data_IF_074188175319
#
_entry.id   IF_074188175319
#
_cell.length_a   1.000
_cell.length_b   1.000
_cell.length_c   1.000
_cell.angle_alpha   90.00
_cell.angle_beta   90.00
_cell.angle_gamma   90.00
#
_symmetry.space_group_name_H-M   'P 1'
#
loop_
_entity.id
_entity.type
_entity.pdbx_description
1 polymer ?
#
# COMPACT_ATOMS: atom_id res chain seq x y z
N UNK A 1 -23.91 31.60 25.91
CA UNK A 1 -23.24 30.08 26.37
C UNK A 1 -21.64 29.56 26.31
N UNK A 2 -21.11 30.27 26.55
CA UNK A 2 -19.53 30.49 26.29
C UNK A 2 -19.14 28.75 26.31
N UNK A 3 -18.18 28.50 25.35
CA UNK A 3 -17.57 27.18 25.02
C UNK A 3 -16.49 27.41 25.97
N UNK A 4 -16.40 26.16 27.05
CA UNK A 4 -15.27 26.02 27.71
C UNK A 4 -14.05 25.50 26.85
N UNK A 5 -12.91 26.18 26.27
CA UNK A 5 -11.59 25.69 26.06
C UNK A 5 -11.39 24.11 26.51
N UNK A 6 -11.62 23.07 25.71
CA UNK A 6 -11.08 21.79 26.42
C UNK A 6 -9.65 22.06 26.35
N UNK A 7 -8.88 22.19 27.91
CA UNK A 7 -8.00 21.69 28.13
C UNK A 7 -7.11 20.32 27.55
N UNK A 8 -6.31 20.42 26.74
CA UNK A 8 -5.43 19.56 26.11
C UNK A 8 -5.02 18.42 27.54
N UNK A 9 -5.61 17.17 27.71
CA UNK A 9 -5.63 16.02 28.53
C UNK A 9 -4.51 15.40 27.78
N UNK A 10 -2.72 15.44 27.79
CA UNK A 10 -1.69 14.55 27.33
C UNK A 10 -2.38 13.09 27.81
N UNK A 11 -3.20 12.91 28.80
CA UNK A 11 -3.54 11.40 28.80
C UNK A 11 -5.34 10.89 28.15
N UNK A 12 -5.69 11.77 27.72
CA UNK A 12 -6.54 11.68 26.47
C UNK A 12 -6.13 11.29 25.04
N UNK A 13 -4.82 11.97 25.00
CA UNK A 13 -4.13 11.46 23.68
C UNK A 13 -3.58 10.12 23.48
N UNK A 14 -2.70 10.09 24.57
CA UNK A 14 -2.29 8.69 24.63
C UNK A 14 -3.45 7.38 24.71
N UNK A 15 -4.58 7.76 25.89
CA UNK A 15 -5.54 6.69 25.89
C UNK A 15 -6.27 6.80 24.15
N UNK A 16 -6.13 7.65 23.54
CA UNK A 16 -6.49 7.55 21.88
C UNK A 16 -5.61 7.22 20.83
N UNK A 17 -4.59 7.04 21.13
CA UNK A 17 -3.60 6.46 20.49
C UNK A 17 -3.45 5.36 20.77
N UNK A 18 -3.97 4.48 21.92
CA UNK A 18 -3.51 2.97 22.32
C UNK A 18 -5.13 2.51 21.34
N UNK A 19 -6.13 3.47 21.60
CA UNK A 19 -7.40 2.81 21.04
C UNK A 19 -7.08 3.25 19.52
N UNK A 20 -6.47 3.84 18.57
CA UNK A 20 -6.45 3.40 17.32
C UNK A 20 -5.36 2.37 17.05
N UNK A 21 -4.10 2.20 17.71
CA UNK A 21 -3.29 1.06 17.64
C UNK A 21 -4.77 -0.55 18.14
N UNK A 22 -5.15 -0.40 18.86
CA UNK A 22 -6.03 -1.16 19.19
C UNK A 22 -7.02 -1.54 17.68
N UNK A 23 -7.26 -0.66 17.34
CA UNK A 23 -8.11 -0.87 16.08
C UNK A 23 -7.57 -1.30 14.57
N UNK A 24 -6.06 -0.75 14.74
CA UNK A 24 -5.64 -1.04 13.16
C UNK A 24 -5.11 -2.51 13.66
N UNK A 25 -4.75 -2.74 14.60
CA UNK A 25 -4.64 -4.47 14.80
C UNK A 25 -6.11 -4.88 14.67
N UNK A 26 -7.44 -5.03 14.79
CA UNK A 26 -8.55 -5.09 15.38
C UNK A 26 -8.67 -5.46 13.39
N UNK A 27 -8.43 -4.52 12.55
CA UNK A 27 -8.47 -4.35 11.34
C UNK A 27 -7.67 -5.27 10.48
N UNK A 28 -5.94 -4.90 11.13
CA UNK A 28 -5.29 -6.33 10.67
C UNK A 28 -5.86 -7.92 10.95
N UNK A 29 -6.66 -8.02 11.82
CA UNK A 29 -6.79 -9.27 12.35
C UNK A 29 -8.29 -9.56 11.73
N UNK A 30 -9.34 -8.45 10.93
CA UNK A 30 -10.15 -8.71 10.18
C UNK A 30 -9.91 -8.73 8.55
N UNK A 31 -8.54 -8.06 8.06
CA UNK A 31 -8.11 -8.61 7.22
C UNK A 31 -7.43 -10.32 6.56
N UNK A 32 -6.44 -10.00 8.13
CA UNK A 32 -6.04 -11.40 8.06
C UNK A 32 -6.87 -12.66 8.42
N UNK A 33 -7.86 -12.53 9.41
CA UNK A 33 -8.45 -13.79 10.12
C UNK A 33 -9.25 -14.69 8.48
N UNK A 34 -10.13 -13.37 7.92
CA UNK A 34 -10.48 -14.83 6.66
C UNK A 34 -9.35 -15.19 5.89
N UNK A 35 -7.96 -14.22 5.65
CA UNK A 35 -6.54 -15.31 5.26
C UNK A 35 -6.34 -16.14 5.71
N UNK A 36 -6.02 -16.61 7.40
CA UNK A 36 -5.66 -17.12 7.91
C UNK A 36 -6.96 -18.33 8.03
N UNK A 37 -7.99 -18.01 8.11
CA UNK A 37 -8.87 -18.98 7.97
C UNK A 37 -8.76 -20.16 6.61
N UNK A 38 -8.86 -19.19 5.43
CA UNK A 38 -8.62 -19.72 3.91
C UNK A 38 -7.41 -20.56 4.10
N UNK A 39 -6.09 -20.34 4.98
CA UNK A 39 -5.01 -20.95 4.68
C UNK A 39 -5.17 -22.06 5.51
N UNK A 40 -5.67 -21.82 7.23
CA UNK A 40 -6.12 -22.88 7.71
C UNK A 40 -6.89 -24.39 7.09
N UNK A 41 -7.50 -23.89 5.95
CA UNK A 41 -8.53 -24.89 5.41
C UNK A 41 -7.17 -25.49 4.19
N UNK A 42 -6.56 -24.74 4.19
CA UNK A 42 -5.32 -25.40 2.94
C UNK A 42 -4.35 -26.26 3.01
N UNK A 43 -4.27 -26.40 4.92
CA UNK A 43 -3.08 -27.00 5.03
C UNK A 43 -3.35 -28.45 5.31
N UNK A 44 -2.85 -29.67 4.61
CA UNK A 44 -2.70 -31.17 4.42
C UNK A 44 -2.72 -31.36 5.97
N UNK A 45 -3.46 -31.98 6.76
CA UNK A 45 -3.18 -32.15 8.23
C UNK A 45 -2.10 -33.13 8.42
N UNK A 46 -1.30 -33.13 9.02
CA UNK A 46 -0.16 -34.33 8.99
C UNK A 46 -0.76 -35.40 9.53
N UNK A 47 -0.43 -36.93 9.24
CA UNK A 47 -0.67 -38.32 9.26
C UNK A 47 -1.01 -38.14 10.71
N UNK A 48 -1.88 -37.68 11.61
CA UNK A 48 -2.18 -37.58 12.91
C UNK A 48 -2.32 -38.76 13.16
N UNK A 49 -2.70 -39.76 14.05
CA UNK A 49 -2.77 -41.14 14.93
C UNK A 49 -4.38 -40.87 14.99
N UNK A 50 -5.07 -41.27 14.25
CA UNK A 50 -6.91 -40.93 14.21
C UNK A 50 -7.67 -40.84 15.87
N UNK A 51 -6.98 -41.08 16.98
CA UNK A 51 -7.36 -41.67 18.12
C UNK A 51 -7.85 -40.32 18.91
N UNK A 52 -7.18 -38.87 18.34
CA UNK A 52 -7.42 -37.53 19.17
C UNK A 52 -8.02 -36.70 18.21
N UNK A 53 -8.32 -37.08 16.75
CA UNK A 53 -8.77 -36.37 16.15
C UNK A 53 -10.90 -35.80 16.15
N UNK A 54 -11.02 -37.14 16.21
CA UNK A 54 -12.74 -37.34 16.38
C UNK A 54 -13.61 -36.04 16.24
N UNK A 55 -13.36 -35.06 17.00
CA UNK A 55 -14.76 -33.96 17.19
C UNK A 55 -13.97 -33.04 15.68
N UNK A 56 -12.66 -32.92 15.60
CA UNK A 56 -12.05 -31.87 14.61
C UNK A 56 -13.06 -32.60 13.28
N UNK A 57 -11.92 -33.63 13.10
CA UNK A 57 -12.60 -34.62 11.35
C UNK A 57 -14.10 -34.28 11.33
N UNK A 58 -14.89 -34.98 12.05
CA UNK A 58 -16.34 -34.42 12.23
C UNK A 58 -16.93 -33.28 11.83
N UNK A 59 -16.43 -31.99 12.20
CA UNK A 59 -16.79 -30.79 11.42
C UNK A 59 -16.17 -30.39 10.10
N UNK A 60 -14.83 -30.97 10.00
CA UNK A 60 -14.47 -31.27 8.60
C UNK A 60 -14.64 -31.92 7.55
N UNK A 61 -15.20 -33.01 8.09
CA UNK A 61 -15.68 -33.87 6.97
C UNK A 61 -17.34 -33.30 6.82
N UNK A 62 -17.78 -33.10 7.87
CA UNK A 62 -19.60 -32.45 7.10
C UNK A 62 -19.58 -31.19 6.08
N UNK A 63 -18.03 -30.15 6.71
CA UNK A 63 -18.00 -28.83 5.61
C UNK A 63 -17.44 -29.33 4.46
N UNK A 64 -16.51 -30.62 4.82
CA UNK A 64 -15.94 -30.54 3.09
C UNK A 64 -15.85 -32.10 2.71
N UNK A 65 -16.08 -32.76 2.32
CA UNK A 65 -15.77 -34.12 1.33
C UNK A 65 -14.53 -34.49 1.09
N UNK A 66 -13.81 -35.57 1.27
CA UNK A 66 -12.46 -35.40 1.17
C UNK A 66 -12.05 -35.17 -0.34
N UNK A 67 -12.82 -35.59 -1.39
CA UNK A 67 -12.94 -35.29 -2.83
C UNK A 67 -12.98 -34.00 -2.70
N UNK A 68 -13.02 -33.04 -2.17
CA UNK A 68 -12.98 -31.60 -3.04
C UNK A 68 -11.84 -30.99 -2.12
N UNK A 69 -11.00 -31.39 -1.91
CA UNK A 69 -10.02 -30.76 -0.87
C UNK A 69 -8.48 -30.38 -1.84
N UNK A 70 -8.00 -31.58 -3.22
CA UNK A 70 -7.25 -31.12 -4.08
C UNK A 70 -7.91 -30.00 -5.41
N UNK A 71 -9.65 -30.24 -5.76
CA UNK A 71 -10.12 -28.95 -5.86
C UNK A 71 -9.87 -27.50 -5.30
N UNK A 72 -10.18 -27.36 -4.33
CA UNK A 72 -9.78 -26.33 -3.69
C UNK A 72 -8.54 -25.75 -3.24
N UNK A 73 -7.65 -26.27 -3.63
CA UNK A 73 -6.14 -26.29 -3.56
C UNK A 73 -5.78 -25.67 -4.76
N UNK A 74 -5.91 -26.19 -5.91
CA UNK A 74 -5.61 -25.85 -6.89
C UNK A 74 -6.35 -24.36 -7.44
N UNK A 75 -7.52 -24.25 -6.82
CA UNK A 75 -8.18 -22.91 -7.07
C UNK A 75 -7.70 -21.95 -6.46
N UNK A 76 -7.30 -21.90 -4.99
CA UNK A 76 -6.40 -21.07 -4.47
C UNK A 76 -4.91 -20.71 -4.85
N UNK A 77 -4.56 -21.99 -5.48
CA UNK A 77 -2.74 -22.06 -6.30
C UNK A 77 -3.35 -20.94 -7.34
N UNK A 78 -4.33 -21.24 -7.91
CA UNK A 78 -4.67 -20.68 -8.89
C UNK A 78 -4.55 -19.21 -9.68
N UNK A 79 -3.96 -18.74 -10.78
CA UNK A 79 -3.52 -17.17 -11.08
C UNK A 79 -4.85 -16.95 -11.04
N UNK A 80 -6.09 -17.14 -11.26
CA UNK A 80 -7.51 -16.56 -10.65
C UNK A 80 -7.36 -15.81 -9.50
N UNK A 81 -7.40 -17.14 -8.22
CA UNK A 81 -7.43 -16.20 -7.35
C UNK A 81 -6.43 -15.58 -6.67
N UNK A 82 -4.99 -15.44 -7.24
CA UNK A 82 -3.89 -14.86 -6.63
C UNK A 82 -4.57 -12.86 -7.64
N UNK A 83 -4.98 -13.00 -8.65
CA UNK A 83 -5.55 -11.98 -9.59
C UNK A 83 -6.52 -11.03 -8.13
N UNK A 84 -7.61 -12.01 -8.18
CA UNK A 84 -8.40 -11.42 -7.82
C UNK A 84 -9.11 -11.49 -6.37
N UNK A 85 -8.02 -12.32 -5.60
CA UNK A 85 -8.09 -12.11 -4.14
C UNK A 85 -6.95 -12.03 -3.40
N UNK A 86 -6.31 -12.87 -3.63
CA UNK A 86 -5.07 -12.53 -2.56
C UNK A 86 -3.79 -12.73 -2.97
N UNK A 87 -2.47 -12.16 -3.36
CA UNK A 87 -2.39 -10.83 -3.16
C UNK A 87 -3.14 -9.64 -3.78
N UNK A 88 -4.05 -9.98 -4.63
CA UNK A 88 -4.46 -9.42 -5.92
C UNK A 88 -5.70 -7.56 -5.34
N UNK A 89 -6.24 -7.55 -6.71
CA UNK A 89 -7.49 -6.67 -6.29
C UNK A 89 -8.13 -6.81 -5.49
N UNK A 90 -8.66 -7.75 -4.63
CA UNK A 90 -10.02 -7.43 -3.23
C UNK A 90 -8.98 -7.13 -1.92
N UNK A 91 -7.91 -7.59 -2.06
CA UNK A 91 -6.88 -7.43 -0.89
C UNK A 91 -6.37 -6.17 -0.89
N UNK A 92 -5.94 -5.77 -2.11
CA UNK A 92 -5.89 -4.01 -1.85
C UNK A 92 -7.05 -3.04 -2.39
N UNK A 93 -8.01 -3.43 -2.31
CA UNK A 93 -9.40 -2.63 -2.30
C UNK A 93 -9.99 -2.82 -0.65
N UNK A 94 -10.09 -3.63 -0.13
CA UNK A 94 -9.88 -4.18 1.37
C UNK A 94 -8.65 -3.41 2.62
N UNK A 95 -7.39 -3.17 2.34
CA UNK A 95 -6.57 -2.44 2.66
C UNK A 95 -7.17 -0.92 2.26
N UNK A 96 -7.74 -0.51 1.10
CA UNK A 96 -8.19 0.87 0.57
C UNK A 96 -9.01 1.21 1.66
N UNK A 97 -9.78 0.41 1.55
CA UNK A 97 -11.10 0.81 2.51
C UNK A 97 -11.06 0.87 4.19
N UNK A 98 -9.93 -0.20 4.39
CA UNK A 98 -9.59 0.11 5.73
C UNK A 98 -8.76 1.83 6.15
N UNK A 99 -7.71 2.01 5.23
CA UNK A 99 -6.88 3.24 4.86
C UNK A 99 -8.16 4.28 5.54
N UNK A 100 -9.28 4.49 3.94
CA UNK A 100 -9.87 5.58 3.88
C UNK A 100 -10.82 5.83 5.68
N UNK A 101 -10.98 4.72 6.17
CA UNK A 101 -11.52 4.81 7.51
C UNK A 101 -10.87 5.08 8.61
N UNK A 102 -9.42 5.06 8.73
CA UNK A 102 -8.33 5.02 9.39
C UNK A 102 -7.89 6.49 9.33
N UNK A 103 -7.96 6.43 8.02
CA UNK A 103 -7.77 8.50 7.95
C UNK A 103 -8.50 9.54 8.60
N UNK A 104 -10.09 9.13 8.21
CA UNK A 104 -11.29 9.85 8.60
C UNK A 104 -10.63 9.87 10.43
N UNK A 105 -10.50 8.80 10.79
CA UNK A 105 -10.17 9.05 12.59
C UNK A 105 -9.12 9.39 12.80
N UNK A 106 -8.40 9.54 12.15
CA UNK A 106 -7.10 9.82 12.80
C UNK A 106 -6.74 11.04 12.49
N UNK A 107 -7.58 12.03 11.21
CA UNK A 107 -7.50 13.48 11.24
C UNK A 107 -8.41 14.33 11.78
N UNK A 108 -9.03 13.25 12.11
CA UNK A 108 -10.58 13.83 13.21
C UNK A 108 -10.16 13.77 14.85
N UNK A 109 -9.21 13.21 15.06
CA UNK A 109 -8.45 12.88 16.94
C UNK A 109 -7.24 14.17 15.89
N UNK A 110 -6.36 14.44 15.13
CA UNK A 110 -5.22 15.64 15.13
C UNK A 110 -5.96 16.86 15.45
N UNK A 111 -7.44 17.27 14.87
CA UNK A 111 -8.23 18.38 14.78
C UNK A 111 -9.31 18.39 16.10
N UNK A 112 -8.54 17.01 16.57
CA UNK A 112 -9.45 17.90 18.17
C UNK A 112 -11.28 17.89 17.84
N UNK A 113 -11.64 16.70 16.65
CA UNK A 113 -13.03 16.44 16.61
C UNK A 113 -13.04 15.17 16.70
N UNK A 114 -14.30 14.42 16.94
CA UNK A 114 -14.64 12.84 17.20
C UNK A 114 -15.04 12.95 15.57
N UNK A 115 -14.44 11.80 15.01
CA UNK A 115 -14.52 10.95 13.36
C UNK A 115 -15.88 10.52 13.37
N UNK A 116 -16.21 9.47 12.14
CA UNK A 116 -17.75 9.21 11.86
C UNK A 116 -17.85 8.24 13.36
N UNK A 117 -18.90 8.07 14.04
CA UNK A 117 -19.50 7.35 15.27
C UNK A 117 -20.52 6.49 14.80
N UNK A 118 -21.28 7.20 14.39
CA UNK A 118 -23.09 7.10 14.05
C UNK A 118 -23.24 5.97 13.61
N UNK A 119 -22.36 5.54 12.35
CA UNK A 119 -22.59 4.68 11.11
C UNK A 119 -22.68 3.51 11.54
N UNK A 120 -23.31 2.89 12.55
CA UNK A 120 -23.40 1.31 13.05
C UNK A 120 -22.63 1.35 14.36
N UNK A 121 -23.12 -0.22 15.53
CA UNK A 121 -22.71 -0.47 16.63
C UNK A 121 -21.19 0.02 17.12
N UNK A 122 -20.58 -0.09 15.69
CA UNK A 122 -19.40 -0.06 16.49
C UNK A 122 -18.33 1.16 16.13
N UNK A 123 -18.17 2.03 16.67
CA UNK A 123 -17.41 3.39 16.38
C UNK A 123 -17.41 3.93 14.68
N UNK A 124 -18.51 3.65 14.28
CA UNK A 124 -18.82 4.22 12.82
C UNK A 124 -18.22 3.19 12.00
N UNK A 125 -17.77 2.08 11.50
CA UNK A 125 -17.43 1.31 10.88
C UNK A 125 -18.65 1.27 9.26
N UNK A 126 -19.57 1.29 9.42
CA UNK A 126 -20.04 1.16 8.74
C UNK A 126 -20.16 2.14 7.57
N UNK A 127 -19.76 3.58 7.93
CA UNK A 127 -19.94 4.91 7.48
C UNK A 127 -18.81 4.05 6.21
N UNK A 128 -18.28 3.75 6.03
CA UNK A 128 -17.17 3.16 4.89
C UNK A 128 -18.60 2.28 3.65
N UNK A 129 -19.47 1.50 3.66
CA UNK A 129 -20.04 0.91 3.43
C UNK A 129 -21.33 2.31 2.64
N UNK A 130 -21.94 2.81 3.43
CA UNK A 130 -22.83 3.97 3.54
C UNK A 130 -22.07 5.43 2.46
N UNK A 131 -21.25 5.62 2.52
CA UNK A 131 -19.96 6.08 1.46
C UNK A 131 -20.13 5.42 -0.31
N UNK A 132 -20.04 4.22 0.20
CA UNK A 132 -19.92 3.49 -1.22
C UNK A 132 -21.45 3.12 -1.69
N UNK A 133 -22.39 2.73 -1.25
CA UNK A 133 -23.56 2.81 -1.50
C UNK A 133 -24.23 4.36 -1.85
N UNK A 134 -23.40 5.61 -1.67
CA UNK A 134 -24.54 6.54 -2.12
C UNK A 134 -23.49 7.34 -3.21
N UNK A 135 -22.30 6.56 -3.43
CA UNK A 135 -21.96 6.95 -4.55
C UNK A 135 -21.90 6.17 -5.88
N UNK A 136 -22.77 4.90 -5.48
CA UNK A 136 -23.60 4.04 -6.65
C UNK A 136 -24.66 4.69 -7.09
N UNK A 137 -25.50 5.08 -5.60
CA UNK A 137 -27.22 5.35 -6.13
C UNK A 137 -26.98 6.87 -6.54
N UNK A 138 -26.10 7.81 -6.67
CA UNK A 138 -26.13 9.00 -6.88
C UNK A 138 -25.95 8.97 -8.76
N UNK A 139 -26.93 9.85 -9.01
CA UNK A 139 -26.46 9.99 -10.43
C UNK A 139 -25.44 10.23 -10.95
N UNK A 140 -24.77 10.07 -12.50
CA UNK A 140 -23.97 10.43 -13.07
C UNK A 140 -24.12 11.38 -14.13
N UNK A 141 -23.42 12.54 -13.31
CA UNK A 141 -24.01 13.94 -14.67
C UNK A 141 -22.18 13.68 -15.19
N UNK A 142 -22.40 14.21 -16.84
CA UNK A 142 -21.64 13.97 -17.56
C UNK A 142 -21.36 15.84 -18.13
N UNK A 143 -20.62 16.75 -17.98
CA UNK A 143 -20.83 18.00 -18.65
C UNK A 143 -21.12 17.69 -20.22
N UNK A 144 -22.05 18.68 -20.81
CA UNK A 144 -22.67 18.02 -22.03
C UNK A 144 -21.46 18.60 -23.17
N UNK A 145 -20.16 18.91 -22.99
CA UNK A 145 -19.22 19.49 -24.21
C UNK A 145 -17.87 18.54 -23.53
N UNK A 146 -17.80 17.21 -22.93
CA UNK A 146 -17.04 16.51 -22.73
C UNK A 146 -17.18 15.59 -23.75
N UNK A 147 -15.96 15.24 -23.80
CA UNK A 147 -15.74 13.85 -24.51
C UNK A 147 -15.77 12.31 -23.35
N UNK A 148 -16.67 12.19 -23.81
CA UNK A 148 -17.98 11.02 -23.79
C UNK A 148 -16.92 10.03 -23.03
N UNK A 149 -16.31 9.23 -24.52
CA UNK A 149 -15.57 7.90 -24.20
C UNK A 149 -14.31 8.27 -23.24
N UNK A 150 -13.68 9.27 -23.44
CA UNK A 150 -12.46 9.62 -22.44
C UNK A 150 -12.96 9.57 -21.26
N UNK A 151 -13.76 10.29 -21.17
CA UNK A 151 -14.28 10.62 -19.67
C UNK A 151 -14.77 9.46 -18.80
N UNK A 152 -15.61 8.26 -19.48
CA UNK A 152 -15.72 7.33 -18.96
C UNK A 152 -14.44 6.12 -18.77
N UNK A 153 -13.41 5.96 -19.59
CA UNK A 153 -12.35 5.50 -20.32
C UNK A 153 -10.94 5.71 -18.78
N UNK A 154 -11.21 6.91 -18.92
CA UNK A 154 -9.98 6.98 -17.91
C UNK A 154 -10.06 6.70 -16.83
N UNK A 155 -11.01 7.07 -15.70
CA UNK A 155 -11.40 6.59 -14.45
C UNK A 155 -11.10 4.82 -14.39
N UNK A 156 -11.29 4.17 -15.40
CA UNK A 156 -11.44 2.57 -15.07
C UNK A 156 -9.76 2.48 -15.21
N UNK A 157 -9.20 3.16 -16.35
CA UNK A 157 -8.07 2.90 -16.58
C UNK A 157 -7.06 3.50 -15.19
N UNK A 158 -7.25 4.35 -14.45
CA UNK A 158 -6.67 4.45 -13.40
C UNK A 158 -6.83 3.49 -12.81
N UNK A 159 -7.72 2.90 -12.23
CA UNK A 159 -8.10 1.43 -11.27
C UNK A 159 -7.29 0.73 -11.56
N UNK A 160 -7.28 0.34 -13.12
CA UNK A 160 -6.91 -0.53 -14.07
C UNK A 160 -5.14 -0.22 -13.81
N UNK A 161 -4.72 0.33 -13.81
CA UNK A 161 -2.95 0.86 -13.42
C UNK A 161 -2.89 0.61 -12.11
N UNK A 162 -3.68 1.05 -11.19
CA UNK A 162 -3.25 0.61 -9.59
C UNK A 162 -3.03 -0.66 -9.22
N UNK A 163 -4.22 -1.73 -10.19
CA UNK A 163 -4.42 -3.01 -9.76
C UNK A 163 -3.61 -3.77 -10.77
N UNK A 164 -2.48 -2.84 -11.14
CA UNK A 164 -1.57 -3.14 -12.02
C UNK A 164 -0.06 -3.42 -11.53
N UNK A 165 0.02 -2.29 -10.86
CA UNK A 165 1.16 -1.78 -9.65
C UNK A 165 1.31 -2.93 -9.00
N UNK A 166 -0.28 -3.23 -8.06
CA UNK A 166 -0.60 -4.10 -6.78
C UNK A 166 -0.34 -5.96 -7.52
N UNK A 167 -0.32 -5.93 -8.61
CA UNK A 167 -0.17 -7.88 -9.05
C UNK A 167 1.36 -7.56 -9.22
N UNK A 168 1.90 -6.63 -9.01
CA UNK A 168 3.56 -6.97 -8.84
C UNK A 168 4.19 -6.66 -7.70
N UNK A 169 3.87 -6.85 -7.08
CA UNK A 169 4.04 -6.57 -5.22
C UNK A 169 3.98 -7.54 -4.44
N UNK A 170 5.36 -8.75 -4.55
CA UNK A 170 4.92 -9.55 -3.61
C UNK A 170 4.48 -9.65 -2.13
N UNK A 171 3.49 -10.21 -1.58
CA UNK A 171 3.07 -10.05 -0.26
C UNK A 171 3.74 -11.26 0.63
N UNK A 172 4.01 -12.06 0.79
CA UNK A 172 4.83 -13.15 1.18
C UNK A 172 5.61 -14.31 -0.18
N UNK A 173 6.46 -15.32 0.84
CA UNK A 173 7.24 -16.36 -0.24
C UNK A 173 6.32 -16.72 -1.14
N UNK A 174 5.97 -16.56 -2.63
CA UNK A 174 5.34 -17.49 -3.38
C UNK A 174 3.83 -16.73 -3.38
N UNK A 175 3.68 -15.69 -2.31
CA UNK A 175 2.54 -15.00 -2.90
C UNK A 175 2.76 -13.35 -3.37
N UNK A 176 2.68 -13.90 -5.17
CA UNK A 176 2.70 -12.78 -6.04
C UNK A 176 1.92 -13.36 -7.16
N UNK A 177 1.23 -12.28 -7.42
CA UNK A 177 0.62 -12.24 -8.87
C UNK A 177 0.96 -12.74 -10.36
N UNK A 178 2.24 -11.75 -10.28
CA UNK A 178 3.24 -11.97 -11.37
C UNK A 178 4.40 -11.45 -10.57
N UNK A 179 5.40 -12.45 -10.64
CA UNK A 179 6.91 -12.67 -10.76
C UNK A 179 7.52 -12.09 -11.48
N UNK A 180 8.60 -10.55 -11.94
CA UNK A 180 9.36 -10.61 -13.13
C UNK A 180 10.36 -10.00 -12.81
N UNK A 181 11.48 -10.68 -13.29
CA UNK A 181 13.23 -10.46 -12.79
C UNK A 181 13.20 -8.46 -13.15
N UNK A 182 12.49 -7.78 -13.95
CA UNK A 182 12.36 -6.71 -13.84
C UNK A 182 11.29 -6.18 -13.29
N UNK A 183 10.66 -6.41 -12.08
CA UNK A 183 9.83 -6.02 -11.46
C UNK A 183 9.39 -4.47 -10.93
N UNK A 184 10.36 -4.51 -10.59
CA UNK A 184 10.74 -3.05 -10.10
C UNK A 184 10.89 -1.96 -11.35
N UNK A 185 11.14 -2.23 -12.44
CA UNK A 185 11.28 -1.31 -13.16
C UNK A 185 9.95 -1.52 -13.78
N UNK A 186 9.11 -2.61 -14.25
CA UNK A 186 7.97 -2.59 -14.65
C UNK A 186 6.81 -1.90 -13.75
N UNK A 187 7.18 -1.77 -12.36
CA UNK A 187 6.24 -0.84 -11.21
C UNK A 187 6.65 0.68 -11.76
N UNK A 188 7.61 0.95 -12.01
CA UNK A 188 7.49 2.38 -12.61
C UNK A 188 7.14 3.11 -13.43
N UNK A 189 7.24 1.92 -14.80
CA UNK A 189 6.61 2.30 -16.01
C UNK A 189 5.24 2.18 -15.72
N UNK A 190 4.56 1.71 -15.06
CA UNK A 190 3.27 1.88 -14.92
C UNK A 190 2.93 2.87 -14.11
N UNK A 191 3.57 3.06 -13.09
CA UNK A 191 3.75 4.53 -12.40
C UNK A 191 3.15 5.29 -13.20
N UNK A 192 4.08 5.85 -13.94
CA UNK A 192 4.22 6.72 -14.89
C UNK A 192 2.94 6.81 -15.88
N UNK A 193 2.01 6.24 -16.12
CA UNK A 193 0.80 6.23 -16.57
C UNK A 193 -0.01 7.24 -16.21
N UNK A 194 -0.14 7.15 -14.65
CA UNK A 194 -0.70 7.93 -13.62
C UNK A 194 -0.91 9.41 -14.31
N UNK A 195 0.33 10.26 -14.42
CA UNK A 195 0.06 11.82 -14.74
C UNK A 195 -0.47 11.89 -16.44
N UNK A 196 -0.27 11.07 -16.98
CA UNK A 196 -1.01 10.85 -18.20
C UNK A 196 -2.71 10.29 -17.90
N UNK A 197 -3.17 9.61 -17.05
CA UNK A 197 -4.53 9.10 -17.48
C UNK A 197 -5.06 10.75 -16.39
N UNK A 198 -4.53 11.27 -15.39
CA UNK A 198 -5.36 12.46 -15.07
C UNK A 198 -5.26 13.58 -15.63
N UNK A 199 -4.19 13.89 -16.87
CA UNK A 199 -4.71 14.88 -17.95
C UNK A 199 -5.36 14.18 -18.82
N UNK A 200 -5.51 13.08 -19.46
CA UNK A 200 -6.46 12.98 -20.29
C UNK A 200 -8.07 13.03 -19.62
N UNK A 201 -8.12 12.35 -18.30
CA UNK A 201 -9.42 13.01 -17.62
C UNK A 201 -9.91 14.12 -17.64
N UNK A 202 -8.74 15.24 -17.34
CA UNK A 202 -8.92 16.76 -17.25
C UNK A 202 -9.46 17.61 -18.87
N UNK A 203 -8.55 16.79 -19.29
CA UNK A 203 -8.99 17.46 -20.98
C UNK A 203 -10.19 17.00 -21.89
N UNK A 204 -10.46 15.44 -21.15
CA UNK A 204 -11.82 15.35 -21.52
C UNK A 204 -13.08 15.85 -21.07
N UNK A 205 -12.72 16.23 -19.98
CA UNK A 205 -14.23 17.28 -18.97
C UNK A 205 -14.60 18.92 -19.61
N UNK A 206 -13.49 19.27 -20.94
CA UNK A 206 -13.56 20.41 -21.59
C UNK A 206 -14.13 21.78 -20.84
N UNK A 207 -13.41 21.18 -19.41
CA UNK A 207 -13.21 22.55 -18.43
C UNK A 207 -12.18 23.25 -18.33
N UNK A 208 -11.94 24.54 -17.83
CA UNK A 208 -10.43 25.76 -17.43
C UNK A 208 -10.06 24.53 -16.68
N UNK A 209 -10.79 24.75 -15.43
CA UNK A 209 -10.37 24.43 -13.70
C UNK A 209 -9.45 22.95 -13.80
N UNK A 210 -10.39 21.77 -13.95
CA UNK A 210 -10.06 20.62 -14.32
C UNK A 210 -8.76 20.49 -15.20
N UNK A 211 -8.99 21.53 -16.47
CA UNK A 211 -7.48 21.03 -17.49
C UNK A 211 -6.42 22.30 -16.72
N UNK A 212 -6.29 22.88 -16.12
CA UNK A 212 -5.09 23.61 -15.05
C UNK A 212 -5.14 22.34 -14.04
N UNK A 213 -5.79 21.67 -13.64
CA UNK A 213 -5.45 20.65 -12.33
C UNK A 213 -4.83 19.86 -12.75
N UNK A 214 -5.34 19.09 -14.37
CA UNK A 214 -4.56 18.06 -14.63
C UNK A 214 -3.00 18.12 -15.29
N UNK A 215 -2.55 19.41 -15.71
CA UNK A 215 -1.52 19.98 -16.22
C UNK A 215 -1.06 20.00 -15.06
N UNK A 216 -1.57 21.03 -13.18
CA UNK A 216 -0.61 20.65 -12.22
C UNK A 216 -0.23 19.40 -11.40
N UNK A 217 -1.44 18.17 -12.46
CA UNK A 217 -1.07 16.93 -11.30
C UNK A 217 0.04 16.15 -12.90
N UNK A 218 0.37 16.70 -13.75
CA UNK A 218 1.43 16.00 -14.53
C UNK A 218 2.75 16.47 -14.34
N UNK A 219 3.03 17.79 -14.21
CA UNK A 219 4.33 18.61 -14.15
C UNK A 219 4.64 18.43 -12.32
N UNK A 220 3.65 18.12 -11.45
CA UNK A 220 4.09 17.68 -9.98
C UNK A 220 4.59 16.00 -9.93
N UNK A 221 4.13 15.47 -11.19
CA UNK A 221 4.35 13.98 -11.07
C UNK A 221 5.39 13.58 -11.13
N UNK A 222 5.61 14.27 -12.53
CA UNK A 222 6.77 13.85 -13.60
C UNK A 222 8.05 14.62 -12.80
N UNK A 223 8.13 16.03 -12.29
CA UNK A 223 9.29 16.16 -11.38
C UNK A 223 9.32 15.31 -9.81
N UNK A 224 8.43 14.79 -9.70
CA UNK A 224 9.05 13.92 -8.06
C UNK A 224 9.58 12.25 -9.07
N UNK A 225 8.82 12.00 -10.25
CA UNK A 225 9.09 10.45 -10.35
C UNK A 225 10.85 10.34 -10.65
N UNK A 226 11.40 11.13 -11.22
CA UNK A 226 13.23 11.39 -11.38
C UNK A 226 13.39 10.88 -9.92
N UNK A 227 13.57 11.71 -8.68
CA UNK A 227 13.88 11.50 -7.36
C UNK A 227 13.44 10.19 -7.10
N UNK A 228 12.11 9.47 -7.10
CA UNK A 228 11.03 8.67 -6.59
C UNK A 228 12.31 7.13 -7.52
N UNK A 229 12.64 7.36 -8.43
CA UNK A 229 12.81 6.20 -9.64
C UNK A 229 14.70 6.25 -8.92
N UNK A 230 15.90 7.32 -8.87
CA UNK A 230 16.63 6.92 -8.79
C UNK A 230 16.93 6.92 -7.10
N UNK A 231 15.99 7.02 -6.03
CA UNK A 231 16.38 6.32 -4.59
C UNK A 231 15.65 5.03 -4.97
N UNK A 232 15.14 3.85 -5.80
CA UNK A 232 14.95 2.84 -6.02
C UNK A 232 15.70 1.99 -6.38
N UNK A 233 16.62 3.11 -7.23
CA UNK A 233 18.28 2.71 -8.31
C UNK A 233 19.09 1.84 -7.20
N UNK A 234 19.32 3.34 -5.77
CA UNK A 234 20.10 3.43 -5.05
C UNK A 234 19.90 1.78 -4.12
N UNK A 235 18.88 1.02 -3.99
CA UNK A 235 18.53 -0.09 -3.70
C UNK A 235 18.60 -1.13 -4.12
N UNK A 236 18.97 -1.03 -5.80
CA UNK A 236 19.00 -2.21 -6.55
C UNK A 236 20.35 -2.11 -6.58
N UNK A 237 21.34 -1.37 -6.64
CA UNK A 237 22.82 -1.17 -6.84
C UNK A 237 22.93 -1.94 -5.70
N UNK A 238 22.33 -2.13 -4.05
CA UNK A 238 22.87 -2.73 -2.97
C UNK A 238 22.61 -4.13 -3.54
N UNK A 239 21.22 -4.72 -3.71
CA UNK A 239 20.42 -6.13 -3.96
C UNK A 239 20.77 -6.57 -5.23
N UNK A 240 21.55 -5.97 -5.91
CA UNK A 240 21.95 -6.21 -6.96
C UNK A 240 20.94 -6.94 -8.24
N UNK A 241 19.87 -6.77 -7.95
CA UNK A 241 18.45 -7.37 -9.00
C UNK A 241 17.23 -6.53 -8.62
N UNK A 242 16.10 -6.43 -9.63
CA UNK A 242 15.11 -5.87 -10.34
C UNK A 242 14.40 -6.20 -10.02
N UNK A 243 14.37 -7.46 -9.33
CA UNK A 243 13.31 -8.56 -8.75
C UNK A 243 12.95 -8.07 -7.55
N UNK A 244 11.59 -7.64 -7.18
CA UNK A 244 11.41 -7.48 -5.57
C UNK A 244 11.25 -8.42 -4.85
N UNK A 245 11.18 -10.11 -4.96
CA UNK A 245 11.35 -10.84 -3.97
C UNK A 245 12.67 -10.40 -3.72
N UNK A 246 13.52 -10.89 -4.54
CA UNK A 246 15.65 -10.92 -4.75
C UNK A 246 15.73 -9.94 -3.46
N UNK A 247 15.20 -8.88 -3.76
CA UNK A 247 15.15 -7.60 -3.22
C UNK A 247 14.58 -7.95 -1.57
N UNK A 248 13.95 -8.50 -1.23
CA UNK A 248 13.59 -8.51 -0.07
C UNK A 248 14.58 -9.77 0.34
N UNK A 249 14.73 -11.13 -0.34
CA UNK A 249 15.96 -12.11 0.13
C UNK A 249 17.14 -11.57 0.56
N UNK A 250 17.35 -10.85 -0.33
CA UNK A 250 18.73 -9.51 -0.02
C UNK A 250 18.77 -9.13 1.22
N UNK A 251 17.85 -8.63 1.67
CA UNK A 251 17.69 -7.83 2.97
C UNK A 251 17.31 -9.06 4.30
N UNK A 252 17.05 -10.26 4.02
CA UNK A 252 16.92 -11.47 4.95
C UNK A 252 18.04 -11.90 5.14
N UNK A 253 19.06 -11.91 4.23
CA UNK A 253 20.52 -12.55 4.45
C UNK A 253 21.23 -11.19 5.15
N UNK A 254 20.94 -9.92 4.87
CA UNK A 254 21.71 -8.84 5.28
C UNK A 254 21.26 -8.26 6.74
N UNK A 255 20.58 -7.21 6.67
CA UNK A 255 20.04 -6.46 7.38
C UNK A 255 18.92 -5.13 6.10
N UNK A 256 18.32 -4.53 6.98
CA UNK A 256 17.06 -3.78 6.08
C UNK A 256 18.03 -2.80 5.59
N UNK A 257 17.64 -2.52 4.62
CA UNK A 257 17.57 -1.29 3.61
C UNK A 257 18.04 0.13 4.23
N UNK A 258 17.02 0.60 4.82
CA UNK A 258 16.98 1.79 5.62
C UNK A 258 18.18 1.93 6.66
N UNK A 259 18.64 1.37 7.41
CA UNK A 259 20.07 1.32 8.01
C UNK A 259 21.00 1.71 7.18
N UNK A 260 21.14 1.02 5.91
CA UNK A 260 22.17 2.13 5.04
C UNK A 260 22.12 3.16 3.67
N UNK A 261 20.95 3.27 3.86
CA UNK A 261 20.11 4.48 3.15
C UNK A 261 18.72 4.68 3.61
N UNK A 262 19.41 5.58 4.88
CA UNK A 262 18.28 6.58 5.68
C UNK A 262 17.71 7.76 4.50
N UNK A 263 18.64 8.45 3.61
CA UNK A 263 18.54 8.83 2.82
C UNK A 263 17.67 9.00 1.21
N UNK A 264 17.81 7.64 0.65
CA UNK A 264 17.10 7.10 -0.33
C UNK A 264 15.88 6.57 0.56
N UNK A 265 15.80 6.39 1.55
CA UNK A 265 13.79 6.04 2.01
C UNK A 265 13.92 7.47 1.99
N UNK A 266 14.03 8.30 2.71
CA UNK A 266 13.90 9.88 3.04
C UNK A 266 13.18 10.15 1.61
N UNK A 267 14.08 10.11 0.32
CA UNK A 267 13.71 10.88 -0.90
C UNK A 267 12.80 10.12 -1.24
N UNK A 268 12.34 8.80 -1.41
CA UNK A 268 11.32 7.56 -1.66
C UNK A 268 10.04 8.10 -0.93
N UNK A 269 10.09 8.21 0.84
CA UNK A 269 9.28 8.61 1.12
C UNK A 269 8.51 9.77 0.84
N UNK A 270 9.36 10.99 0.17
CA UNK A 270 8.76 12.08 0.55
C UNK A 270 7.91 12.29 -1.35
N UNK A 271 8.96 11.49 -2.43
CA UNK A 271 8.64 11.33 -3.45
C UNK A 271 7.13 10.52 -3.95
N UNK A 272 6.85 9.72 -2.88
CA UNK A 272 6.00 9.13 -3.42
C UNK A 272 4.49 9.89 -2.44
N UNK A 273 4.58 10.59 -1.57
CA UNK A 273 4.03 11.88 -1.01
C UNK A 273 3.47 12.63 -2.46
N UNK A 274 4.15 13.21 -3.11
CA UNK A 274 3.95 13.59 -4.00
C UNK A 274 2.68 13.44 -5.34
N UNK A 275 3.56 11.59 -5.42
CA UNK A 275 2.98 10.87 -6.29
C UNK A 275 1.28 10.77 -5.92
N UNK A 276 1.38 10.85 -4.83
CA UNK A 276 -0.34 10.18 -4.19
C UNK A 276 -0.82 11.87 -4.49
N UNK A 277 -0.28 12.80 -4.69
CA UNK A 277 -1.37 14.00 -4.65
C UNK A 277 -1.86 14.54 -2.89
N UNK A 278 -1.08 14.10 -2.14
CA UNK A 278 -1.57 14.15 -0.49
C UNK A 278 -1.04 15.54 -0.13
N UNK A 279 -1.77 16.46 0.60
CA UNK A 279 -1.28 17.57 1.47
C UNK A 279 0.65 17.03 2.13
N UNK A 280 1.44 17.33 1.87
CA UNK A 280 1.47 19.12 1.67
C UNK A 280 1.80 19.42 0.06
N UNK A 281 1.53 18.43 -1.07
CA UNK A 281 1.46 18.38 -2.51
C UNK A 281 0.32 18.16 -2.78
N UNK A 282 -0.98 18.60 -2.31
CA UNK A 282 -1.88 18.65 -2.90
C UNK A 282 -2.43 19.83 -3.91
N UNK A 283 -1.36 20.15 -4.48
CA UNK A 283 -1.95 21.05 -5.86
C UNK A 283 -2.80 20.79 -6.97
N UNK A 284 -3.06 19.61 -7.44
CA UNK A 284 -3.45 19.10 -8.26
C UNK A 284 -5.32 19.36 -8.13
N UNK A 285 -5.50 19.17 -7.05
CA UNK A 285 -6.57 19.12 -6.38
C UNK A 285 -6.93 20.34 -5.37
N UNK A 286 -6.18 21.59 -5.16
CA UNK A 286 -6.61 23.09 -4.58
C UNK A 286 -7.81 23.57 -4.57
N UNK A 287 -8.48 22.99 -3.44
CA UNK A 287 -9.95 23.61 -3.61
C UNK A 287 -9.98 25.39 -3.52
N UNK A 288 -8.96 26.20 -2.65
CA UNK A 288 -8.48 27.46 -2.62
C UNK A 288 -8.53 28.34 -3.96
N UNK A 289 -7.83 27.40 -4.64
CA UNK A 289 -7.38 28.38 -6.31
C UNK A 289 -8.18 27.44 -7.44
N UNK A 290 -8.39 26.33 -7.63
CA UNK A 290 -9.23 25.96 -8.68
C UNK A 290 -10.04 24.55 -8.44
N UNK A 291 -11.16 25.54 -7.49
CA UNK A 291 -12.43 24.54 -6.88
C UNK A 291 -12.14 23.52 -6.54
N UNK A 292 -11.59 22.09 -7.18
CA UNK A 292 -11.84 20.83 -7.02
C UNK A 292 -10.59 19.97 -7.88
N UNK A 293 -9.93 20.82 -8.62
CA UNK A 293 -8.80 20.63 -9.60
C UNK A 293 -9.36 19.81 -10.60
N UNK A 294 -8.65 19.12 -10.76
CA UNK A 294 -8.95 17.79 -12.11
C UNK A 294 -9.94 17.17 -11.78
N UNK A 295 -10.37 17.29 -10.87
CA UNK A 295 -12.01 15.90 -9.88
C UNK A 295 -12.80 17.19 -10.27
N UNK A 296 -12.91 18.27 -10.66
CA UNK A 296 -14.54 19.30 -10.99
C UNK A 296 -15.52 18.55 -11.18
N UNK A 297 -15.71 18.19 -12.29
CA UNK A 297 -16.28 17.55 -13.05
C UNK A 297 -17.01 16.41 -13.23
N UNK A 298 -16.33 15.50 -11.65
CA UNK A 298 -16.64 14.64 -11.47
C UNK A 298 -17.65 14.09 -10.38
N UNK A 299 -18.82 13.02 -10.96
CA UNK A 299 -19.82 12.99 -10.13
C UNK A 299 -20.24 11.25 -9.91
N UNK A 300 -21.13 10.79 -8.86
CA UNK A 300 -21.20 9.46 -8.52
C UNK A 300 -20.01 8.66 -8.40
N UNK A 301 -20.28 7.51 -9.32
CA UNK A 301 -19.46 6.47 -9.48
C UNK A 301 -17.87 6.66 -9.92
N UNK A 302 -18.05 7.57 -10.81
CA UNK A 302 -16.81 8.40 -11.38
C UNK A 302 -15.79 8.69 -10.74
N UNK A 303 -16.38 9.73 -9.57
CA UNK A 303 -15.46 9.76 -8.51
C UNK A 303 -14.89 9.38 -8.10
N UNK A 304 -15.67 7.62 -7.09
CA UNK A 304 -15.32 6.73 -6.69
C UNK A 304 -14.69 6.05 -7.29
N UNK A 305 -14.56 5.89 -8.10
CA UNK A 305 -13.33 4.83 -9.23
C UNK A 305 -11.92 5.44 -9.07
N UNK A 306 -11.97 7.04 -8.98
CA UNK A 306 -10.67 7.72 -9.08
C UNK A 306 -10.68 7.79 -7.60
N UNK A 307 -11.29 7.77 -6.88
CA UNK A 307 -10.48 7.77 -5.18
C UNK A 307 -10.29 6.37 -5.01
N UNK A 308 -11.27 5.10 -5.12
CA UNK A 308 -10.44 4.04 -5.33
C UNK A 308 -9.35 3.75 -5.56
N UNK A 309 -8.74 4.26 -6.99
CA UNK A 309 -7.40 3.58 -7.18
C UNK A 309 -6.87 4.68 -6.62
N UNK A 310 -6.78 5.89 -6.50
CA UNK A 310 -5.91 6.71 -5.26
C UNK A 310 -5.57 6.25 -4.02
N UNK A 311 -6.76 5.38 -3.61
CA UNK A 311 -6.27 4.52 -2.19
C UNK A 311 -5.56 3.41 -2.73
N UNK A 312 -5.87 2.71 -3.35
CA UNK A 312 -4.85 1.26 -4.28
C UNK A 312 -3.84 1.73 -4.21
N UNK A 313 -3.57 2.97 -4.95
CA UNK A 313 -2.25 3.93 -5.22
C UNK A 313 -1.34 3.33 -3.96
N UNK A 314 -2.04 4.47 -3.27
CA UNK A 314 -1.84 4.55 -1.65
C UNK A 314 -0.80 3.41 -0.88
N UNK A 315 -1.79 2.09 -0.92
CA UNK A 315 -1.29 0.84 -0.49
C UNK A 315 -0.33 0.10 -1.32
N UNK A 316 -0.14 0.58 -3.02
CA UNK A 316 0.57 -0.21 -3.59
C UNK A 316 2.35 0.79 -3.15
N UNK A 317 2.32 1.90 -3.02
CA UNK A 317 3.32 3.00 -2.38
C UNK A 317 3.86 2.33 -1.31
N UNK A 318 3.14 2.46 -0.43
CA UNK A 318 3.55 1.96 0.95
C UNK A 318 3.95 0.73 1.72
N UNK A 319 3.19 -0.68 0.55
CA UNK A 319 4.05 -1.87 0.41
C UNK A 319 5.35 -1.93 -0.72
N UNK A 320 5.68 -1.13 -1.90
CA UNK A 320 6.99 -0.80 -2.33
C UNK A 320 7.91 -0.37 -1.34
N UNK A 321 7.40 0.99 -0.38
CA UNK A 321 8.44 1.42 0.15
C UNK A 321 9.09 0.26 1.77
N UNK A 322 7.95 -1.00 2.08
CA UNK A 322 8.42 -1.46 2.71
C UNK A 322 9.36 -2.56 2.49
N UNK A 323 8.75 -3.37 1.00
CA UNK A 323 9.90 -4.27 0.25
C UNK A 323 11.52 -4.03 -0.15
N UNK A 324 11.46 -2.45 -0.43
CA UNK A 324 12.80 -1.60 -0.87
C UNK A 324 13.19 -1.38 0.62
N UNK A 325 13.04 -0.82 1.91
CA UNK A 325 13.55 -0.47 2.68
C UNK A 325 13.55 -1.20 3.95
N UNK A 326 12.19 -1.65 4.36
CA UNK A 326 11.94 -2.68 5.47
C UNK A 326 11.68 -4.15 5.56
N UNK A 327 12.33 -4.57 4.43
CA UNK A 327 12.99 -6.21 4.03
C UNK A 327 11.78 -6.69 4.03
N UNK A 328 10.19 -6.26 3.53
CA UNK A 328 9.00 -6.74 2.67
C UNK A 328 8.47 -7.31 4.12
N UNK A 329 8.42 -9.09 4.07
CA UNK A 329 7.82 -9.82 4.60
C UNK A 329 8.87 -10.43 5.96
N UNK A 330 9.51 -9.95 6.01
CA UNK A 330 10.66 -10.36 7.21
C UNK A 330 9.92 -10.01 8.06
N UNK A 331 10.37 -10.39 9.52
CA UNK A 331 10.17 -10.26 10.89
C UNK A 331 9.95 -11.62 11.81
N UNK A 332 10.36 -11.35 12.98
CA UNK A 332 10.20 -12.26 14.31
C UNK A 332 9.27 -13.48 13.88
N UNK A 333 9.60 -14.80 14.54
CA UNK A 333 8.31 -15.71 14.46
C UNK A 333 7.18 -15.81 15.19
N UNK A 334 6.45 -15.59 15.40
CA UNK A 334 5.05 -15.11 16.02
C UNK A 334 4.21 -16.26 16.02
N UNK A 335 4.40 -16.45 15.38
CA UNK A 335 3.37 -18.45 14.69
C UNK A 335 3.57 -19.33 14.34
N UNK A 336 3.86 -20.34 15.82
CA UNK A 336 4.55 -21.93 15.41
C UNK A 336 4.77 -22.16 14.15
N UNK A 337 5.60 -22.86 13.85
CA UNK A 337 5.99 -23.77 12.86
C UNK A 337 5.26 -24.72 12.47
N UNK A 338 4.59 -25.26 13.69
CA UNK A 338 3.77 -26.65 13.93
C UNK A 338 2.52 -26.48 13.21
N UNK A 339 1.93 -25.13 12.82
CA UNK A 339 0.94 -24.64 12.14
C UNK A 339 1.22 -25.31 10.43
N UNK A 340 1.69 -25.36 10.14
CA UNK A 340 2.02 -25.66 8.56
C UNK A 340 3.01 -26.22 7.77
N UNK A 341 2.55 -27.78 7.94
CA UNK A 341 3.42 -28.61 7.93
C UNK A 341 3.79 -28.34 5.96
N UNK A 342 4.46 -28.31 5.23
CA UNK A 342 4.69 -27.92 3.90
C UNK A 342 6.21 -27.24 3.82
N UNK A 343 6.37 -26.13 4.63
CA UNK A 343 7.45 -25.39 4.50
C UNK A 343 8.79 -25.59 4.91
N UNK A 344 8.62 -26.89 5.28
CA UNK A 344 10.22 -27.41 5.99
C UNK A 344 11.58 -27.42 4.95
N UNK A 345 10.93 -27.37 3.43
CA UNK A 345 12.22 -27.59 2.63
C UNK A 345 13.65 -25.95 2.63
N UNK A 346 12.92 -24.93 3.18
CA UNK A 346 13.54 -23.45 3.79
C UNK A 346 14.17 -23.71 5.11
N UNK A 347 15.56 -24.49 4.84
CA UNK A 347 16.44 -24.60 6.21
C UNK A 347 17.44 -23.17 6.61
N UNK A 348 16.33 -22.20 6.28
CA UNK A 348 17.17 -20.67 7.18
C UNK A 348 18.20 -21.14 7.96
N UNK A 349 19.12 -20.86 7.46
CA UNK A 349 20.56 -20.46 8.78
C UNK A 349 20.51 -20.79 10.41
N UNK A 350 20.44 -21.35 11.24
CA UNK A 350 20.10 -21.01 12.61
C UNK A 350 21.33 -19.71 13.17
N UNK A 351 20.11 -18.75 13.26
CA UNK A 351 20.72 -17.41 13.53
C UNK A 351 19.76 -15.79 12.68
N UNK A 352 19.26 -16.85 12.42
CA UNK A 352 18.37 -15.62 11.65
C UNK A 352 16.33 -15.74 12.00
N UNK A 353 16.58 -14.46 12.52
CA UNK A 353 14.97 -14.15 13.67
C UNK A 353 13.89 -14.37 12.48
N UNK A 354 14.02 -14.88 11.53
CA UNK A 354 13.34 -14.52 10.20
C UNK A 354 12.54 -16.14 10.07
N UNK A 355 10.90 -15.68 10.36
CA UNK A 355 10.22 -17.41 9.84
C UNK A 355 9.46 -17.63 8.40
N UNK A 356 9.82 -19.01 8.00
CA UNK A 356 9.61 -18.81 6.83
C UNK A 356 7.69 -19.10 6.82
N UNK A 357 6.80 -19.32 7.63
CA UNK A 357 5.77 -19.85 7.39
C UNK A 357 5.21 -18.22 7.08
N UNK A 358 4.15 -18.44 5.56
CA UNK A 358 3.49 -17.73 5.17
C UNK A 358 2.49 -16.85 5.61
N UNK A 359 1.59 -17.69 6.47
CA UNK A 359 0.85 -16.72 7.48
C UNK A 359 1.85 -15.74 8.27
N UNK A 360 2.85 -15.58 8.77
CA UNK A 360 3.87 -14.71 9.64
C UNK A 360 3.98 -13.83 8.74
N UNK A 361 5.06 -14.36 7.45
CA UNK A 361 5.57 -13.11 6.10
C UNK A 361 4.01 -12.48 5.93
N UNK A 362 2.77 -12.75 5.44
CA UNK A 362 1.67 -12.08 5.43
C UNK A 362 1.43 -11.34 6.14
N UNK A 363 1.50 -11.10 7.55
CA UNK A 363 1.25 -10.60 8.82
C UNK A 363 2.39 -9.44 9.07
N UNK A 364 3.32 -9.93 9.09
CA UNK A 364 4.35 -8.62 9.12
C UNK A 364 4.80 -7.63 8.11
N UNK A 365 4.32 -8.40 6.72
CA UNK A 365 4.16 -7.71 5.93
C UNK A 365 3.41 -6.33 5.49
N UNK A 366 1.78 -6.52 6.00
CA UNK A 366 0.28 -6.20 6.06
C UNK A 366 0.55 -5.08 7.50
N UNK A 367 1.14 -5.43 8.66
CA UNK A 367 1.39 -4.87 9.54
C UNK A 367 2.44 -3.70 9.35
N UNK A 368 4.03 -3.74 8.92
CA UNK A 368 4.66 -2.90 8.07
C UNK A 368 4.19 -2.09 7.48
N UNK A 369 2.89 -2.40 6.25
CA UNK A 369 2.39 -1.71 5.37
C UNK A 369 1.35 -0.69 6.03
N UNK A 370 0.98 -0.81 6.74
CA UNK A 370 -0.08 -0.04 7.66
C UNK A 370 0.76 0.91 8.31
N UNK A 371 1.79 0.35 8.98
CA UNK A 371 2.90 1.30 9.59
C UNK A 371 3.34 2.63 8.59
N UNK A 372 3.45 2.10 7.38
CA UNK A 372 4.04 2.73 6.69
C UNK A 372 3.25 4.10 6.03
N UNK A 373 1.51 3.14 5.94
CA UNK A 373 0.55 4.20 5.02
C UNK A 373 0.12 4.91 6.48
N UNK A 374 -0.29 4.61 8.11
CA UNK A 374 -0.19 5.63 8.66
C UNK A 374 1.24 6.58 8.74
N UNK A 375 2.22 6.56 8.39
CA UNK A 375 3.59 7.70 8.50
C UNK A 375 3.14 8.61 6.84
N UNK A 376 2.51 8.20 6.34
CA UNK A 376 2.06 8.73 4.95
C UNK A 376 0.87 10.05 4.94
N UNK A 377 -0.29 9.46 6.36
CA UNK A 377 -0.98 10.24 6.36
C UNK A 377 -0.80 11.51 7.71
N UNK A 378 0.48 11.06 8.17
CA UNK A 378 0.94 12.17 9.26
C UNK A 378 0.77 13.56 8.64
N UNK A 379 1.51 13.86 7.48
CA UNK A 379 2.13 15.08 6.84
C UNK A 379 -0.02 15.56 6.81
N UNK A 380 -0.74 14.82 6.22
CA UNK A 380 -1.79 15.45 5.62
C UNK A 380 -2.75 16.35 7.12
N UNK A 381 -1.62 15.91 8.64
CA UNK A 381 -2.41 16.79 9.84
C UNK A 381 -1.95 17.93 10.09
N UNK A 382 -0.72 17.69 9.59
CA UNK A 382 0.33 18.87 10.57
C UNK A 382 1.08 19.62 9.21
N UNK A 383 1.35 19.50 8.24
CA UNK A 383 2.01 19.92 7.21
C UNK A 383 0.91 21.39 6.38
N UNK A 384 1.09 22.62 6.18
CA UNK A 384 0.40 23.43 5.53
C UNK A 384 0.91 22.90 4.14
N UNK A 385 -0.39 23.39 3.29
CA UNK A 385 0.61 23.22 1.56
C UNK A 385 0.97 24.35 1.10
N UNK A 386 1.51 23.62 -0.33
CA UNK A 386 2.71 24.05 -0.45
C UNK A 386 3.02 25.09 -1.80
N UNK A 387 3.75 25.69 -2.01
CA UNK A 387 3.18 26.56 -3.00
C UNK A 387 4.09 25.69 -4.85
N UNK A 388 3.37 25.80 -5.81
CA UNK A 388 3.96 24.79 -6.62
C UNK A 388 5.46 25.67 -7.01
N UNK A 389 5.67 26.72 -7.57
CA UNK A 389 7.61 26.78 -7.05
C UNK A 389 8.25 26.34 -6.35
N UNK A 390 8.19 26.57 -5.45
CA UNK A 390 8.55 25.63 -4.08
C UNK A 390 8.79 24.09 -4.63
N UNK A 391 7.58 23.54 -4.71
CA UNK A 391 7.53 22.64 -5.07
C UNK A 391 8.47 21.82 -6.21
N UNK A 392 8.17 22.46 -7.00
CA UNK A 392 9.17 21.91 -8.71
C UNK A 392 10.29 21.86 -8.20
N UNK A 393 11.13 23.37 -7.54
CA UNK A 393 12.18 23.18 -7.03
C UNK A 393 12.74 22.23 -6.10
N UNK A 394 11.89 21.90 -5.53
CA UNK A 394 12.31 20.44 -4.35
C UNK A 394 12.53 19.18 -5.23
N UNK A 395 11.38 19.02 -6.00
CA UNK A 395 11.81 18.33 -7.00
C UNK A 395 13.11 18.05 -7.57
N UNK A 396 12.62 19.03 -8.44
CA UNK A 396 14.07 19.15 -9.52
C UNK A 396 15.52 19.21 -8.94
N UNK A 397 15.73 20.05 -8.00
CA UNK A 397 17.19 20.16 -7.53
C UNK A 397 17.36 19.66 -6.31
N UNK A 398 16.39 19.78 -4.96
CA UNK A 398 16.70 19.19 -3.93
C UNK A 398 16.86 17.92 -3.82
N UNK A 399 15.88 16.82 -4.26
CA UNK A 399 15.78 15.63 -4.08
C UNK A 399 16.61 14.94 -5.04
N UNK A 400 16.85 15.72 -6.38
CA UNK A 400 17.51 14.87 -7.33
C UNK A 400 18.84 14.94 -6.88
N UNK A 401 19.48 16.30 -6.09
CA UNK A 401 20.72 15.59 -5.75
C UNK A 401 20.88 14.53 -4.60
N UNK A 402 19.93 15.09 -3.41
CA UNK A 402 20.00 14.37 -2.87
C UNK A 402 20.31 12.77 -2.71
N UNK A 403 19.18 12.41 -4.15
CA UNK A 403 18.86 11.12 -4.87
C UNK A 403 20.33 10.70 -5.12
N UNK A 404 21.46 11.16 -5.89
CA UNK A 404 22.47 10.63 -7.04
C UNK A 404 23.84 11.12 -5.19
N UNK A 405 23.58 11.71 -4.46
CA UNK A 405 24.29 11.59 -3.54
C UNK A 405 24.12 10.23 -2.26
N UNK A 406 23.02 9.38 -2.36
CA UNK A 406 22.71 8.65 -2.08
C UNK A 406 22.77 7.26 -2.70
N UNK A 407 22.81 7.54 -4.04
CA UNK A 407 23.50 6.52 -5.08
C UNK A 407 25.20 5.92 -5.12
N UNK A 408 26.11 7.79 -5.02
CA UNK A 408 27.17 7.70 -4.44
C UNK A 408 27.53 6.82 -3.53
N UNK A 409 26.56 6.98 -2.31
CA UNK A 409 26.72 6.52 -0.56
C UNK A 409 27.39 4.62 -1.15
N UNK A 410 25.87 4.04 -2.09
CA UNK A 410 25.37 3.05 -1.88
C UNK A 410 26.76 2.08 -2.87
N UNK A 411 27.17 2.76 -3.96
CA UNK A 411 28.39 2.09 -4.87
C UNK A 411 29.90 2.24 -3.77
N UNK A 412 29.14 3.21 -2.58
CA UNK A 412 30.81 3.17 -2.12
C UNK A 412 30.89 2.35 -0.78
N UNK A 413 29.78 1.33 -0.33
CA UNK A 413 29.61 0.76 0.67
C UNK A 413 29.93 -0.72 -0.13
N UNK A 414 29.71 -0.72 -1.59
CA UNK A 414 29.49 -1.50 -2.47
C UNK A 414 31.37 -2.07 -2.55
N UNK A 415 31.73 -1.02 -2.98
CA UNK A 415 33.06 -0.64 -3.20
C UNK A 415 34.47 -0.57 -2.18
N UNK A 416 33.55 -0.83 -1.14
CA UNK A 416 34.09 -0.15 0.44
C UNK A 416 34.46 -1.81 1.25
N UNK A 417 33.17 -3.03 0.87
CA UNK A 417 33.94 -4.51 1.07
C UNK A 417 32.90 -4.10 2.26
N UNK A 418 32.15 -3.53 2.43
CA UNK A 418 30.57 -3.44 3.91
C UNK A 418 29.86 -4.43 3.24
N UNK A 419 29.28 -4.16 1.87
CA UNK A 419 27.99 -4.84 1.56
C UNK A 419 28.71 -5.39 0.19
N UNK A 420 28.55 -6.72 -0.23
CA UNK A 420 28.33 -7.17 -1.73
C UNK A 420 27.61 -6.81 -2.57
N UNK A 421 27.88 -7.41 -3.63
CA UNK A 421 26.67 -6.96 -5.27
C UNK A 421 25.28 -7.53 -5.08
N UNK A 422 25.34 -8.56 -3.64
CA UNK A 422 24.23 -9.14 -3.58
C UNK A 422 23.53 -8.64 -2.12
N UNK A 423 23.42 -7.64 -1.63
CA UNK A 423 23.69 -7.35 -0.35
C UNK A 423 23.79 -7.95 0.79
N UNK A 424 24.89 -8.83 0.88
CA UNK A 424 25.24 -9.76 1.79
C UNK A 424 26.47 -8.52 2.32
N UNK A 425 26.83 -8.94 3.74
CA UNK A 425 27.79 -8.56 4.07
C UNK A 425 29.14 -9.42 3.93
N UNK A 426 29.54 -8.63 3.55
CA UNK A 426 31.03 -9.18 3.00
C UNK A 426 32.27 -9.46 4.28
N UNK A 427 32.69 -11.13 4.77
CA UNK A 427 32.79 -11.18 5.99
C UNK A 427 34.90 -11.57 5.83
#
# INVERSE_FOLDING_TARGET
MASHPQEFRFGGFVVSLIQLIFWILVIVALVGLPLIFIILFYVPLPEIDEEVLTPYLFLTSILYPQSAIPLVGDLIHGTLFKVAVFPGFTYAALIAAATIFIERKFLAKMQLRVGPLYAGKIEGILQLAADGLKLISKEIIIPSGADKLIFWAAPIAYVATAAAVVALIPAGPGWVVADVDVGLLAVFAILGFFPLIALLFSWASNSKYPFIGGLRALHQMIAFEIPFLLSALSVVLLSGTLNLTGVVESQIQSYWFIFFLPISAFVFYISSLAELERIPFDLPEAESEIVAGWLTETSGMIYGLLQLGSYIKTYALAALFVILFLGGWAGPQIFPAEIMPGSADAIIPIGTIYSANAVNAIFWFTLKTFGVIMLMLLPRGISPRIRIDILLHTGWYKLIVLAFINMFIALALIYGGVLGPSGLLVR
#
